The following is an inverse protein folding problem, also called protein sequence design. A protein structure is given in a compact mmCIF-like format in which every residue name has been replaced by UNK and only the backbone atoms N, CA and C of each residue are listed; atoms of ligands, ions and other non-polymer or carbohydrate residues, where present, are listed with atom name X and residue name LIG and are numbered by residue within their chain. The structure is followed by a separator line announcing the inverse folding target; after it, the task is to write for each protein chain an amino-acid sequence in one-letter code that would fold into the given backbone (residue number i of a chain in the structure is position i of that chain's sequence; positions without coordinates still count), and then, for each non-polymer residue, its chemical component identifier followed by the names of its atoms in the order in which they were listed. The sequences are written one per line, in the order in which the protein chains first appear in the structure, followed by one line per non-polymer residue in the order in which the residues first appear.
data_IF_158220206145
#
_entry.id   IF_158220206145
#
_cell.length_a   1.000
_cell.length_b   1.000
_cell.length_c   1.000
_cell.angle_alpha   90.00
_cell.angle_beta   90.00
_cell.angle_gamma   90.00
#
_symmetry.space_group_name_H-M   'P 1'
#
loop_
_entity.id
_entity.type
_entity.pdbx_description
1 polymer ?
#
# COMPACT_ATOMS: atom_id res chain seq x y z
N UNK A 1 14.37 1.03 4.76
CA UNK A 1 14.84 2.56 4.46
C UNK A 1 15.08 2.83 2.67
N UNK A 2 15.05 3.54 2.25
CA UNK A 2 15.25 3.74 0.76
C UNK A 2 16.97 3.28 0.24
N UNK A 3 17.03 3.07 -0.59
CA UNK A 3 18.08 2.66 -1.38
C UNK A 3 18.98 3.53 -2.36
N UNK A 4 19.88 3.61 -2.80
CA UNK A 4 20.34 4.60 -3.87
C UNK A 4 19.62 3.46 -5.27
N UNK A 5 19.09 4.29 -6.70
CA UNK A 5 18.53 3.81 -7.62
C UNK A 5 18.83 4.93 -8.49
N UNK A 6 18.27 6.04 -8.73
CA UNK A 6 18.74 6.90 -10.17
C UNK A 6 19.51 8.01 -9.16
N UNK A 7 19.62 8.41 -7.82
CA UNK A 7 20.19 9.08 -6.80
C UNK A 7 21.46 8.07 -6.17
N UNK A 8 22.45 7.51 -6.24
CA UNK A 8 23.13 7.08 -5.25
C UNK A 8 23.64 7.41 -3.85
N UNK A 9 23.09 9.24 -4.03
CA UNK A 9 23.40 9.37 -2.49
C UNK A 9 22.13 10.86 -2.49
N UNK A 10 22.25 10.64 -0.90
CA UNK A 10 21.31 12.49 -0.98
C UNK A 10 21.61 13.23 0.28
N UNK A 11 21.68 14.42 0.52
CA UNK A 11 22.00 15.11 1.73
C UNK A 11 20.61 16.19 2.66
N UNK A 12 21.08 16.42 3.45
CA UNK A 12 19.89 17.33 3.93
C UNK A 12 20.96 18.16 4.76
N UNK A 13 19.81 19.40 4.79
CA UNK A 13 20.91 20.93 5.20
C UNK A 13 20.41 20.35 6.63
N UNK A 14 20.85 20.94 7.81
CA UNK A 14 20.75 20.85 9.23
C UNK A 14 19.22 21.32 9.52
N UNK A 15 18.24 22.49 8.78
CA UNK A 15 17.77 23.10 9.10
C UNK A 15 16.17 21.82 8.83
N UNK A 16 16.96 20.75 7.66
CA UNK A 16 15.70 19.73 6.80
C UNK A 16 14.96 20.36 6.29
N UNK A 17 15.35 21.47 5.25
CA UNK A 17 14.59 22.67 3.78
C UNK A 17 15.43 22.53 2.71
N UNK A 18 16.16 21.74 2.35
CA UNK A 18 17.37 21.62 0.95
C UNK A 18 17.56 20.07 1.21
N UNK A 19 17.15 19.17 0.11
CA UNK A 19 17.74 18.46 0.05
C UNK A 19 18.28 18.11 -1.12
N UNK A 20 19.59 17.74 -1.47
CA UNK A 20 20.55 17.32 -2.39
C UNK A 20 20.82 16.03 -2.81
N UNK A 21 20.11 15.63 -4.37
CA UNK A 21 20.11 14.21 -4.32
C UNK A 21 21.49 14.06 -6.23
N UNK A 22 22.46 13.33 -6.04
CA UNK A 22 23.32 12.77 -6.41
C UNK A 22 23.30 12.06 -7.42
N UNK A 23 22.71 12.26 -8.46
CA UNK A 23 21.98 11.80 -9.92
C UNK A 23 23.48 10.93 -10.50
N UNK A 24 23.36 9.63 -10.31
CA UNK A 24 24.67 8.55 -10.91
C UNK A 24 24.29 9.53 -12.91
N UNK A 25 26.03 9.19 -13.32
CA UNK A 25 26.12 9.85 -14.58
C UNK A 25 25.88 8.83 -15.67
N UNK A 26 25.79 7.31 -14.99
CA UNK A 26 25.65 6.22 -16.20
C UNK A 26 24.57 6.31 -16.01
N UNK A 27 23.33 6.60 -16.08
CA UNK A 27 21.94 6.37 -16.52
C UNK A 27 21.64 6.27 -17.80
N UNK A 28 20.94 5.42 -18.55
CA UNK A 28 20.28 5.63 -19.71
C UNK A 28 18.97 5.10 -19.27
N UNK A 29 18.07 5.72 -20.44
CA UNK A 29 16.22 5.56 -20.79
C UNK A 29 16.51 4.27 -21.75
N UNK A 30 15.76 3.62 -21.70
CA UNK A 30 15.38 2.18 -22.30
C UNK A 30 15.46 2.23 -24.08
N UNK A 31 15.38 3.59 -24.43
CA UNK A 31 15.73 3.83 -25.77
C UNK A 31 17.46 3.74 -26.74
N UNK A 32 18.04 3.75 -25.30
CA UNK A 32 19.45 4.35 -25.23
C UNK A 32 20.27 5.71 -24.84
N UNK A 33 19.01 6.59 -24.71
CA UNK A 33 19.37 7.86 -24.78
C UNK A 33 20.37 8.04 -23.23
N UNK A 34 20.92 9.23 -22.72
CA UNK A 34 21.60 9.29 -21.54
C UNK A 34 20.14 10.47 -21.04
N UNK A 35 20.83 9.44 -19.47
CA UNK A 35 19.24 10.10 -18.43
C UNK A 35 19.96 11.64 -17.99
N UNK A 36 19.58 12.79 -18.46
CA UNK A 36 19.92 13.86 -18.21
C UNK A 36 18.83 14.85 -16.62
N UNK A 37 19.80 15.40 -15.58
CA UNK A 37 19.17 15.94 -14.50
C UNK A 37 18.13 16.70 -14.94
N UNK A 38 18.37 17.53 -15.77
CA UNK A 38 17.46 18.54 -15.98
C UNK A 38 15.99 17.42 -16.74
N UNK A 39 16.11 16.80 -17.07
CA UNK A 39 14.65 15.84 -17.34
C UNK A 39 14.21 15.48 -16.02
N UNK A 40 15.00 14.37 -14.92
CA UNK A 40 14.09 14.49 -13.97
C UNK A 40 13.52 15.56 -13.56
N UNK A 41 14.33 16.73 -13.45
CA UNK A 41 13.54 17.84 -12.95
C UNK A 41 12.24 17.96 -13.48
N UNK A 42 12.11 18.19 -14.72
CA UNK A 42 10.94 18.30 -15.59
C UNK A 42 10.05 17.36 -15.35
N UNK A 43 10.45 16.16 -15.29
CA UNK A 43 9.60 15.12 -14.64
C UNK A 43 9.05 15.28 -13.66
N UNK A 44 9.79 15.42 -12.35
CA UNK A 44 9.15 15.51 -10.74
C UNK A 44 8.50 16.61 -10.91
N UNK A 45 8.34 17.73 -11.78
CA UNK A 45 7.48 19.34 -11.85
C UNK A 45 6.44 18.87 -12.02
N UNK A 46 6.10 18.10 -13.64
CA UNK A 46 4.56 17.72 -13.86
C UNK A 46 3.85 16.61 -13.03
N UNK A 47 4.60 15.82 -12.41
CA UNK A 47 3.80 14.77 -11.35
C UNK A 47 3.65 15.69 -9.92
N UNK A 48 3.98 17.31 -9.71
CA UNK A 48 3.58 17.61 -8.95
C UNK A 48 2.26 18.50 -9.20
N UNK A 49 1.96 18.79 -10.71
CA UNK A 49 0.74 19.04 -10.96
C UNK A 49 -0.16 18.13 -10.67
N UNK A 50 -0.11 16.70 -10.73
CA UNK A 50 -1.13 15.36 -10.70
C UNK A 50 -2.03 16.31 -9.32
N UNK A 51 -3.26 16.23 -9.06
CA UNK A 51 -4.03 16.31 -7.81
C UNK A 51 -3.64 15.17 -6.95
N UNK A 52 -3.83 14.18 -7.56
CA UNK A 52 -3.38 13.09 -6.74
C UNK A 52 -2.39 13.22 -5.89
N UNK A 53 -1.31 13.80 -6.45
CA UNK A 53 0.15 13.72 -5.88
C UNK A 53 0.44 15.07 -5.32
N UNK A 54 -0.58 15.99 -4.80
CA UNK A 54 -0.47 17.30 -4.54
C UNK A 54 -0.14 16.95 -3.08
N UNK A 55 -0.98 16.51 -2.24
CA UNK A 55 -0.82 16.55 -0.96
C UNK A 55 0.15 15.47 -0.37
N UNK A 56 0.36 14.64 -1.37
CA UNK A 56 1.73 13.64 -0.59
C UNK A 56 3.23 14.66 -1.04
N UNK A 57 3.02 15.84 -2.09
CA UNK A 57 4.30 16.42 -1.95
C UNK A 57 4.25 17.95 -1.74
N UNK A 58 3.24 17.97 -0.85
CA UNK A 58 2.86 19.56 -0.08
C UNK A 58 3.97 20.17 0.34
N UNK A 59 4.77 19.67 1.01
CA UNK A 59 6.24 20.09 1.29
C UNK A 59 7.08 20.91 0.59
N UNK A 60 7.38 20.37 -0.78
CA UNK A 60 8.13 20.97 -2.14
C UNK A 60 7.73 22.30 -2.17
N UNK A 61 8.47 23.45 -1.94
CA UNK A 61 8.58 24.48 -2.57
C UNK A 61 9.33 24.76 -3.74
N UNK A 62 10.58 24.31 -4.82
CA UNK A 62 10.98 24.41 -5.77
C UNK A 62 11.65 23.09 -5.84
N UNK A 63 12.30 22.69 -7.06
CA UNK A 63 13.24 21.80 -7.94
C UNK A 63 13.92 22.70 -8.29
N UNK A 64 15.84 22.05 -8.78
CA UNK A 64 16.77 22.83 -9.06
C UNK A 64 18.19 21.68 -9.73
N UNK A 65 18.41 22.31 -11.16
CA UNK A 65 19.61 21.45 -11.18
C UNK A 65 20.36 22.59 -11.02
N UNK A 66 21.04 22.03 -9.30
CA UNK A 66 22.62 23.24 -9.07
C UNK A 66 23.81 22.84 -9.32
N UNK A 67 24.07 21.33 -9.83
CA UNK A 67 25.08 21.22 -10.77
C UNK A 67 24.94 19.79 -11.68
N UNK A 68 25.16 19.84 -13.17
CA UNK A 68 24.78 18.75 -14.10
C UNK A 68 24.77 16.78 -13.72
N UNK A 69 24.85 17.07 -11.97
CA UNK A 69 24.77 15.41 -11.76
C UNK A 69 23.73 15.43 -9.70
N UNK A 70 23.62 16.74 -9.69
CA UNK A 70 22.75 17.07 -8.14
C UNK A 70 21.55 17.60 -8.27
N UNK A 71 20.34 17.36 -8.39
CA UNK A 71 19.15 17.66 -7.55
C UNK A 71 19.13 18.35 -6.91
N UNK A 72 18.41 19.35 -6.54
CA UNK A 72 18.01 20.50 -5.31
C UNK A 72 16.43 20.75 -5.06
N UNK A 73 16.44 19.57 -4.08
CA UNK A 73 14.73 19.75 -3.69
C UNK A 73 14.46 20.94 -2.05
N UNK A 74 13.77 21.87 -2.36
CA UNK A 74 13.69 22.96 -1.47
C UNK A 74 12.25 22.84 -1.03
N UNK A 75 12.44 23.02 0.52
CA UNK A 75 10.82 22.57 0.57
C UNK A 75 10.37 23.74 2.11
N UNK A 76 8.75 23.89 1.83
CA UNK A 76 8.66 24.74 3.04
C UNK A 76 8.58 24.54 4.62
N UNK A 77 8.93 23.42 4.84
CA UNK A 77 8.76 22.68 6.32
C UNK A 77 9.59 21.44 5.94
N UNK A 78 10.48 20.78 7.01
CA UNK A 78 10.87 19.74 6.51
C UNK A 78 10.24 18.57 6.37
N UNK A 79 10.40 17.94 6.21
CA UNK A 79 9.85 16.08 5.46
C UNK A 79 10.94 15.58 5.02
N UNK A 80 11.13 14.78 6.47
CA UNK A 80 11.89 13.46 6.51
C UNK A 80 11.44 12.66 5.91
N UNK A 81 10.87 12.19 5.50
CA UNK A 81 10.04 11.07 4.38
C UNK A 81 10.08 11.23 2.82
N UNK A 82 10.40 12.92 2.48
CA UNK A 82 10.88 13.03 1.35
C UNK A 82 11.60 11.52 0.31
N UNK A 83 12.83 11.29 1.13
CA UNK A 83 13.52 10.27 0.16
C UNK A 83 12.14 8.63 -0.37
N UNK A 84 11.23 8.93 1.11
CA UNK A 84 10.52 7.39 0.79
C UNK A 84 9.64 8.19 -0.19
N UNK A 85 8.68 9.52 -0.01
CA UNK A 85 8.21 10.06 -1.18
C UNK A 85 8.08 9.60 -2.60
N UNK A 86 9.82 9.83 -2.77
CA UNK A 86 10.44 9.93 -4.29
C UNK A 86 11.12 8.23 -4.52
N UNK A 87 11.05 7.39 -3.54
CA UNK A 87 11.07 6.17 -3.90
C UNK A 87 9.91 5.24 -4.11
N UNK A 88 8.90 6.44 -3.97
CA UNK A 88 7.09 5.92 -4.04
C UNK A 88 6.83 5.19 -5.44
N UNK A 89 6.27 3.83 -5.69
CA UNK A 89 5.53 3.79 -7.12
C UNK A 89 5.04 5.03 -8.17
N UNK A 90 4.10 6.08 -6.87
CA UNK A 90 3.50 7.39 -7.44
C UNK A 90 4.58 8.41 -8.07
N UNK A 91 5.59 8.41 -7.82
CA UNK A 91 7.12 9.13 -8.44
C UNK A 91 8.04 8.00 -9.11
N UNK A 92 7.59 7.47 -10.10
CA UNK A 92 8.45 6.77 -11.11
C UNK A 92 8.00 7.55 -11.99
N UNK A 93 9.75 7.88 -12.44
CA UNK A 93 10.10 8.81 -13.83
C UNK A 93 10.14 8.04 -15.01
N UNK A 94 9.18 8.63 -15.77
CA UNK A 94 9.59 8.16 -17.73
C UNK A 94 10.52 9.31 -18.03
N UNK A 95 10.91 8.92 -19.48
CA UNK A 95 10.97 9.80 -20.76
C UNK A 95 10.16 10.89 -20.64
N UNK A 96 10.58 12.16 -20.62
CA UNK A 96 9.77 13.27 -21.17
C UNK A 96 8.82 13.05 -22.26
N UNK A 97 9.19 12.49 -23.17
CA UNK A 97 8.30 12.43 -24.27
C UNK A 97 7.55 11.46 -24.50
N UNK A 98 7.98 10.05 -23.76
CA UNK A 98 7.15 8.96 -23.92
C UNK A 98 6.97 7.87 -22.30
N UNK A 99 5.71 8.43 -21.66
CA UNK A 99 5.79 7.79 -20.26
C UNK A 99 6.07 5.78 -20.58
N UNK A 100 6.32 5.28 -21.59
CA UNK A 100 6.53 3.71 -22.09
C UNK A 100 7.85 3.36 -21.83
N UNK A 101 8.97 4.61 -21.68
CA UNK A 101 10.32 4.50 -22.02
C UNK A 101 10.88 5.09 -20.57
N UNK A 102 11.67 3.60 -19.41
CA UNK A 102 11.85 3.99 -18.28
C UNK A 102 13.41 4.07 -17.81
N UNK A 103 14.06 3.74 -17.40
CA UNK A 103 15.35 3.63 -17.11
C UNK A 103 15.49 2.23 -16.17
N UNK A 104 14.33 1.88 -15.73
CA UNK A 104 14.48 0.85 -14.83
C UNK A 104 15.65 -0.64 -15.29
N UNK A 105 15.17 -1.81 -14.25
CA UNK A 105 15.83 -3.04 -15.00
C UNK A 105 15.20 -3.97 -16.41
N UNK A 106 14.00 -3.63 -16.41
CA UNK A 106 13.14 -4.39 -17.63
C UNK A 106 12.45 -3.17 -18.83
N UNK A 107 12.80 -3.30 -19.70
CA UNK A 107 12.07 -2.37 -20.85
C UNK A 107 10.76 -2.76 -20.95
N UNK A 108 9.84 -2.09 -21.16
CA UNK A 108 8.30 -2.65 -22.35
C UNK A 108 8.73 -2.63 -23.84
N UNK A 109 8.25 -4.39 -24.23
CA UNK A 109 8.47 -5.02 -25.36
C UNK A 109 7.10 -4.99 -26.29
N UNK A 110 6.21 -5.36 -25.47
CA UNK A 110 5.07 -5.75 -25.60
C UNK A 110 3.40 -5.42 -25.22
N UNK A 111 2.65 -4.29 -25.39
CA UNK A 111 1.55 -4.12 -24.63
C UNK A 111 0.36 -4.65 -25.26
N UNK A 112 -0.39 -5.36 -24.98
CA UNK A 112 -1.50 -6.26 -25.65
C UNK A 112 -2.72 -6.21 -24.45
N UNK A 113 -3.97 -6.31 -24.69
CA UNK A 113 -5.18 -6.56 -24.11
C UNK A 113 -4.52 -8.25 -22.86
N UNK A 114 -3.97 -9.17 -23.76
CA UNK A 114 -3.74 -10.58 -23.27
C UNK A 114 -1.92 -10.18 -23.13
N UNK A 115 -1.03 -9.66 -22.89
CA UNK A 115 0.10 -10.16 -23.22
C UNK A 115 0.72 -8.61 -22.69
N UNK A 116 1.44 -8.29 -21.37
CA UNK A 116 2.39 -7.56 -21.24
C UNK A 116 3.92 -8.45 -21.23
N UNK A 117 5.03 -8.25 -22.48
CA UNK A 117 6.24 -8.76 -22.42
C UNK A 117 7.10 -7.38 -22.07
N UNK A 118 8.16 -7.77 -20.78
CA UNK A 118 9.33 -6.67 -20.42
C UNK A 118 10.69 -8.10 -21.03
N UNK A 119 11.49 -7.34 -21.58
CA UNK A 119 13.20 -7.27 -22.01
C UNK A 119 13.79 -7.10 -20.80
N UNK A 120 14.95 -7.01 -20.58
CA UNK A 120 15.48 -6.97 -19.82
C UNK A 120 16.65 -5.56 -20.36
N UNK A 121 17.14 -4.83 -19.29
CA UNK A 121 17.45 -3.77 -20.35
C UNK A 121 19.12 -3.52 -20.30
N UNK A 122 20.55 -4.01 -21.12
CA UNK A 122 20.99 -3.90 -21.11
C UNK A 122 22.25 -3.24 -20.84
N UNK A 123 21.23 -1.91 -20.60
CA UNK A 123 22.29 -0.58 -19.98
C UNK A 123 22.02 -0.20 -18.27
N UNK A 124 21.45 -0.86 -18.08
CA UNK A 124 20.96 -0.93 -16.88
C UNK A 124 22.13 -0.76 -15.60
N UNK A 125 22.08 0.51 -14.98
CA UNK A 125 22.68 0.83 -14.17
C UNK A 125 23.35 0.29 -12.94
N UNK A 126 22.09 -0.91 -12.38
CA UNK A 126 22.64 -1.48 -11.07
C UNK A 126 23.05 -2.75 -11.25
N UNK A 127 22.98 -3.49 -10.67
CA UNK A 127 23.25 -5.09 -10.97
C UNK A 127 21.87 -5.84 -12.50
N UNK A 128 22.27 -5.77 -13.60
CA UNK A 128 21.70 -6.94 -14.24
C UNK A 128 20.72 -7.71 -14.09
N UNK A 129 19.32 -7.54 -14.69
CA UNK A 129 18.63 -9.05 -14.28
C UNK A 129 19.11 -10.30 -15.31
N UNK A 130 19.69 -11.42 -14.24
CA UNK A 130 20.03 -12.69 -15.38
C UNK A 130 18.38 -13.42 -16.12
N UNK A 131 17.31 -12.77 -15.65
CA UNK A 131 16.00 -13.36 -16.78
C UNK A 131 16.14 -12.15 -18.14
N UNK A 132 15.95 -13.03 -18.82
CA UNK A 132 16.05 -12.68 -19.88
C UNK A 132 14.76 -11.69 -20.33
N UNK A 133 13.74 -12.21 -20.18
CA UNK A 133 12.46 -12.05 -20.43
C UNK A 133 11.60 -11.99 -19.28
N UNK A 134 10.22 -11.22 -19.33
CA UNK A 134 9.13 -11.24 -18.21
C UNK A 134 8.01 -11.03 -19.20
N UNK A 135 7.03 -12.21 -19.28
CA UNK A 135 5.25 -11.99 -19.88
C UNK A 135 4.51 -12.21 -18.75
N UNK A 136 3.61 -11.07 -18.91
CA UNK A 136 2.58 -11.36 -17.47
C UNK A 136 1.12 -11.67 -19.25
N UNK A 137 0.39 -12.86 -18.65
CA UNK A 137 -0.26 -13.45 -19.47
C UNK A 137 -2.04 -12.95 -18.87
N UNK A 138 -2.48 -12.18 -19.40
CA UNK A 138 -3.70 -11.74 -18.66
C UNK A 138 -4.92 -12.58 -19.47
N UNK A 139 -5.24 -13.37 -18.15
CA UNK A 139 -6.38 -14.45 -18.26
C UNK A 139 -7.87 -13.53 -17.45
N UNK A 140 -8.66 -13.06 -18.60
CA UNK A 140 -9.90 -12.88 -17.78
C UNK A 140 -10.63 -13.73 -16.92
N UNK A 141 -10.58 -14.82 -17.43
CA UNK A 141 -11.16 -16.14 -16.85
C UNK A 141 -10.80 -16.50 -15.38
N UNK A 142 -9.67 -16.08 -14.92
CA UNK A 142 -9.30 -16.10 -13.47
C UNK A 142 -9.43 -15.34 -12.37
N UNK A 143 -10.10 -14.48 -13.04
CA UNK A 143 -11.19 -13.24 -12.63
C UNK A 143 -12.47 -13.69 -12.43
N UNK A 144 -13.32 -14.61 -11.58
CA UNK A 144 -14.38 -15.17 -11.47
C UNK A 144 -15.14 -13.90 -10.45
N UNK A 145 -15.74 -12.97 -11.03
CA UNK A 145 -16.65 -11.73 -10.42
C UNK A 145 -17.51 -12.55 -8.81
N UNK A 146 -18.27 -13.98 -9.12
CA UNK A 146 -19.18 -14.28 -8.06
C UNK A 146 -18.12 -14.86 -6.96
N UNK A 147 -16.96 -14.99 -6.87
CA UNK A 147 -16.03 -15.53 -5.88
C UNK A 147 -15.06 -14.78 -5.28
N UNK A 148 -15.09 -13.84 -5.91
CA UNK A 148 -13.88 -12.66 -5.29
C UNK A 148 -12.80 -13.16 -4.88
N UNK A 149 -12.54 -13.72 -5.47
CA UNK A 149 -11.40 -14.94 -5.50
C UNK A 149 -9.83 -14.52 -5.33
N UNK A 150 -9.20 -12.91 -5.06
CA UNK A 150 -8.40 -12.84 -5.19
C UNK A 150 -6.96 -13.03 -4.17
N UNK A 151 -7.34 -14.19 -3.27
CA UNK A 151 -6.90 -14.79 -2.18
C UNK A 151 -6.75 -15.99 -2.53
N UNK A 152 -7.82 -16.95 -3.09
CA UNK A 152 -7.84 -18.64 -3.57
C UNK A 152 -6.67 -18.81 -4.60
N UNK A 153 -6.42 -17.89 -5.24
CA UNK A 153 -6.15 -18.08 -6.75
C UNK A 153 -4.62 -16.97 -6.59
N UNK A 154 -3.28 -18.01 -6.07
CA UNK A 154 -2.37 -17.36 -5.64
C UNK A 154 -1.67 -16.87 -7.37
N UNK A 155 -1.45 -15.54 -7.80
CA UNK A 155 -0.65 -15.26 -8.60
C UNK A 155 0.22 -16.51 -9.09
N UNK A 156 -0.04 -17.08 -10.74
CA UNK A 156 0.86 -18.66 -10.60
C UNK A 156 1.92 -18.07 -11.68
N UNK A 157 3.01 -17.81 -11.14
CA UNK A 157 4.41 -17.37 -11.80
C UNK A 157 5.08 -18.87 -12.70
N UNK A 158 4.71 -18.65 -14.11
CA UNK A 158 5.16 -20.07 -14.90
C UNK A 158 6.25 -19.65 -15.33
N UNK A 159 7.24 -20.54 -14.81
CA UNK A 159 8.75 -20.06 -15.59
C UNK A 159 9.12 -21.31 -16.67
N UNK A 160 9.34 -21.42 -18.08
CA UNK A 160 9.00 -22.24 -19.00
C UNK A 160 8.31 -22.69 -19.35
N UNK A 161 7.97 -23.72 -20.04
CA UNK A 161 6.64 -24.20 -21.05
C UNK A 161 4.93 -24.22 -20.19
N UNK A 162 4.02 -23.75 -20.91
CA UNK A 162 2.48 -24.04 -20.30
C UNK A 162 2.45 -25.08 -19.84
N UNK A 163 2.74 -26.07 -20.03
CA UNK A 163 2.62 -27.41 -19.38
C UNK A 163 2.91 -28.44 -17.95
N UNK A 164 4.06 -27.21 -17.66
CA UNK A 164 4.53 -27.52 -16.21
C UNK A 164 4.20 -26.78 -14.97
N UNK A 165 3.06 -26.79 -15.20
CA UNK A 165 2.50 -25.69 -14.22
C UNK A 165 1.78 -27.24 -13.36
N UNK A 166 2.16 -28.12 -13.18
CA UNK A 166 1.83 -29.37 -11.94
C UNK A 166 2.79 -29.82 -10.44
N UNK A 167 4.15 -28.56 -10.53
CA UNK A 167 5.64 -29.08 -9.70
C UNK A 167 5.53 -27.88 -8.95
N UNK A 168 4.59 -27.07 -8.71
CA UNK A 168 5.07 -25.28 -8.09
C UNK A 168 5.67 -25.48 -6.41
N UNK A 169 6.91 -25.17 -6.31
CA UNK A 169 7.53 -25.34 -5.15
C UNK A 169 7.07 -24.14 -4.23
N UNK A 170 6.77 -24.29 -3.13
CA UNK A 170 6.70 -23.18 -1.79
C UNK A 170 8.21 -22.68 -2.10
N UNK A 171 8.08 -21.46 -2.73
CA UNK A 171 9.55 -20.77 -2.59
C UNK A 171 9.99 -19.66 -1.52
N UNK A 172 8.82 -19.01 -0.70
CA UNK A 172 9.19 -17.97 0.27
C UNK A 172 8.13 -18.78 1.38
N UNK A 173 8.79 -18.12 2.71
CA UNK A 173 7.93 -17.85 3.92
C UNK A 173 7.02 -16.86 3.90
N UNK A 174 5.73 -16.83 5.05
CA UNK A 174 4.67 -15.69 4.81
C UNK A 174 5.62 -14.60 4.85
N UNK A 175 5.20 -13.85 4.01
CA UNK A 175 5.44 -12.33 4.20
C UNK A 175 4.19 -11.65 4.49
N UNK A 176 4.57 -10.86 5.30
CA UNK A 176 3.14 -9.96 5.99
C UNK A 176 3.66 -8.62 5.37
N UNK A 177 1.92 -8.50 4.31
CA UNK A 177 1.89 -7.78 3.36
C UNK A 177 1.08 -6.42 3.95
N UNK A 178 0.31 -6.68 4.89
CA UNK A 178 -1.00 -5.77 5.51
C UNK A 178 -1.72 -6.20 6.22
N UNK A 179 -2.89 -5.64 6.66
CA UNK A 179 -3.81 -5.84 7.71
C UNK A 179 -5.01 -5.31 6.98
N UNK A 180 -6.06 -6.08 7.30
CA UNK A 180 -7.39 -5.47 7.07
C UNK A 180 -8.10 -4.79 8.44
N UNK A 181 -8.84 -3.88 8.14
CA UNK A 181 -9.06 -2.68 9.46
C UNK A 181 -10.45 -2.45 9.12
N UNK A 182 -11.78 -1.99 10.20
CA UNK A 182 -13.16 -1.14 9.97
C UNK A 182 -12.55 -0.04 10.82
N UNK A 183 -13.35 1.05 9.86
CA UNK A 183 -13.12 2.05 10.32
C UNK A 183 -15.09 2.13 10.73
N UNK A 184 -14.82 3.47 11.84
CA UNK A 184 -16.14 3.52 12.03
C UNK A 184 -16.56 5.29 12.02
N UNK A 185 -17.45 5.74 11.17
CA UNK A 185 -17.98 7.13 11.32
C UNK A 185 -18.73 8.01 12.62
N UNK A 186 -18.10 8.59 13.38
CA UNK A 186 -18.78 9.34 14.59
C UNK A 186 -19.79 9.97 13.68
N UNK A 187 -21.29 9.48 13.87
CA UNK A 187 -22.38 10.66 13.66
C UNK A 187 -23.63 10.64 14.82
N UNK A 188 -24.96 11.53 14.51
CA UNK A 188 -25.83 11.52 15.28
C UNK A 188 -26.26 10.03 15.61
N UNK A 189 -25.71 8.94 14.35
CA UNK A 189 -26.35 7.70 14.09
C UNK A 189 -25.39 6.59 15.08
N UNK A 190 -24.16 6.79 15.37
CA UNK A 190 -22.86 6.22 15.83
C UNK A 190 -22.53 7.01 16.56
N UNK A 191 -22.70 7.11 17.94
CA UNK A 191 -21.33 7.49 18.91
C UNK A 191 -20.39 7.43 19.96
N UNK A 192 -19.45 7.74 19.77
CA UNK A 192 -18.41 7.25 20.02
C UNK A 192 -18.45 5.69 21.18
N UNK A 193 -18.99 6.02 22.44
CA UNK A 193 -19.66 4.86 23.03
C UNK A 193 -20.24 3.55 22.13
N UNK A 194 -21.13 4.10 21.14
CA UNK A 194 -21.68 3.04 20.49
C UNK A 194 -20.45 2.08 19.53
N UNK A 195 -19.70 3.10 18.80
CA UNK A 195 -18.78 2.67 18.10
C UNK A 195 -17.41 1.52 19.21
N UNK A 196 -17.62 2.02 20.25
CA UNK A 196 -16.41 1.26 21.35
C UNK A 196 -17.30 0.18 21.49
N UNK A 197 -18.81 -0.23 21.85
CA UNK A 197 -19.11 -1.38 21.68
C UNK A 197 -19.27 -2.28 20.32
N UNK A 198 -19.24 -1.25 19.28
CA UNK A 198 -19.05 -2.22 18.32
C UNK A 198 -17.43 -2.93 18.17
N UNK A 199 -16.60 -2.23 18.44
CA UNK A 199 -14.94 -2.72 18.31
C UNK A 199 -14.87 -3.71 19.39
N UNK A 200 -15.67 -3.83 20.50
CA UNK A 200 -15.45 -4.73 21.92
C UNK A 200 -15.89 -5.80 21.03
N UNK A 201 -17.49 -5.85 20.46
CA UNK A 201 -18.34 -6.97 19.82
C UNK A 201 -17.52 -7.68 18.45
N UNK A 202 -16.59 -6.91 18.07
CA UNK A 202 -15.87 -7.22 16.76
C UNK A 202 -14.70 -8.73 17.07
N UNK A 203 -14.05 -7.79 18.83
CA UNK A 203 -12.53 -8.80 19.04
C UNK A 203 -12.86 -9.81 20.05
N UNK A 204 -14.52 -9.70 20.93
CA UNK A 204 -14.20 -10.57 21.60
C UNK A 204 -15.38 -11.30 20.69
N UNK A 205 -15.96 -11.42 19.71
CA UNK A 205 -17.03 -12.91 19.21
C UNK A 205 -15.76 -13.82 18.27
N UNK A 206 -16.05 -14.65 18.33
CA UNK A 206 -15.46 -15.56 17.13
C UNK A 206 -15.59 -15.29 15.78
N UNK A 207 -15.63 -14.46 15.29
CA UNK A 207 -16.26 -13.69 14.28
C UNK A 207 -15.06 -14.10 13.24
N UNK A 208 -13.94 -14.20 13.39
CA UNK A 208 -13.07 -14.60 12.37
C UNK A 208 -13.01 -15.89 12.86
N UNK A 209 -13.10 -16.93 13.54
CA UNK A 209 -12.84 -18.98 14.07
C UNK A 209 -14.24 -19.38 12.92
N UNK A 210 -15.25 -18.36 12.15
CA UNK A 210 -16.03 -19.26 11.71
C UNK A 210 -15.35 -18.67 10.00
N UNK A 211 -14.43 -18.09 10.02
CA UNK A 211 -14.24 -18.05 8.65
C UNK A 211 -13.51 -18.61 7.69
N UNK A 212 -14.08 -19.44 6.42
CA UNK A 212 -13.05 -20.59 5.89
C UNK A 212 -11.69 -19.70 5.54
N UNK A 213 -10.90 -19.78 6.32
CA UNK A 213 -9.71 -19.18 5.90
C UNK A 213 -8.45 -20.20 6.16
N UNK A 214 -7.27 -19.98 5.51
CA UNK A 214 -6.28 -20.70 5.48
C UNK A 214 -5.47 -20.07 6.65
N UNK A 215 -5.70 -21.16 7.59
CA UNK A 215 -5.28 -20.88 9.23
C UNK A 215 -3.94 -20.03 8.44
N UNK A 216 -3.16 -20.23 7.63
CA UNK A 216 -1.57 -19.86 7.34
C UNK A 216 -1.80 -17.82 7.19
N UNK A 217 -2.40 -18.14 6.21
CA UNK A 217 -2.38 -16.92 5.39
C UNK A 217 -3.10 -15.68 6.02
N UNK A 218 -4.15 -15.85 6.96
CA UNK A 218 -4.89 -14.76 7.53
C UNK A 218 -4.52 -15.21 9.55
N UNK A 219 -4.48 -13.82 10.39
CA UNK A 219 -4.45 -14.29 11.40
C UNK A 219 -4.63 -13.04 12.43
N UNK A 220 -5.69 -13.16 12.81
CA UNK A 220 -6.74 -12.04 13.68
C UNK A 220 -5.84 -11.37 14.77
N UNK A 221 -6.04 -9.80 14.51
CA UNK A 221 -5.00 -9.16 14.93
C UNK A 221 -5.71 -7.75 15.77
N UNK A 222 -5.59 -7.20 16.63
CA UNK A 222 -5.67 -6.00 17.03
C UNK A 222 -4.77 -4.96 16.94
N UNK A 223 -3.29 -5.11 16.49
CA UNK A 223 -2.22 -4.19 15.89
C UNK A 223 -2.21 -3.94 14.20
N UNK A 224 -1.93 -2.46 14.52
CA UNK A 224 -1.71 -2.36 13.12
C UNK A 224 -0.24 -2.40 12.78
N UNK A 225 0.50 -2.63 13.59
CA UNK A 225 2.21 -2.56 13.68
C UNK A 225 2.58 -3.52 14.74
N UNK A 226 3.49 -4.33 14.60
CA UNK A 226 3.97 -4.87 15.80
C UNK A 226 4.38 -3.94 16.84
N UNK A 227 3.49 -4.20 18.40
CA UNK A 227 3.28 -2.99 19.36
C UNK A 227 2.78 -1.83 19.16
N UNK A 228 1.82 -1.83 18.39
CA UNK A 228 1.22 -1.05 18.27
C UNK A 228 -0.58 -0.75 18.13
N UNK A 229 -1.09 -1.15 19.39
CA UNK A 229 -2.13 -1.50 20.14
C UNK A 229 -2.13 -0.90 20.88
N UNK A 230 -3.57 -0.98 21.16
CA UNK A 230 -4.33 -0.14 22.33
C UNK A 230 -4.89 -1.05 23.49
N UNK A 231 -4.77 -1.07 24.66
CA UNK A 231 -5.65 -2.03 25.72
C UNK A 231 -6.80 -2.42 25.71
N UNK A 232 -7.84 -3.50 25.35
CA UNK A 232 -8.86 -3.86 24.85
C UNK A 232 -9.40 -3.72 26.22
N UNK A 233 -10.49 -2.56 26.39
CA UNK A 233 -11.75 -2.13 27.63
C UNK A 233 -12.44 -3.38 27.49
N UNK A 234 -13.33 -3.75 28.51
CA UNK A 234 -14.62 -4.72 28.40
C UNK A 234 -15.12 -4.12 28.34
N UNK A 235 -16.24 -4.70 27.31
CA UNK A 235 -17.42 -4.75 26.58
C UNK A 235 -18.28 -4.15 27.37
N UNK A 236 -18.72 -2.44 26.85
CA UNK A 236 -19.63 -2.08 27.81
C UNK A 236 -21.47 -2.09 27.36
N UNK A 237 -21.62 -3.16 27.78
CA UNK A 237 -23.24 -4.04 27.57
C UNK A 237 -24.07 -3.07 27.09
N UNK A 238 -23.94 -1.94 28.24
CA UNK A 238 -24.99 -0.89 28.79
C UNK A 238 -25.51 0.10 27.62
N UNK A 239 -24.61 0.15 26.96
CA UNK A 239 -24.73 1.13 25.18
C UNK A 239 -25.51 0.10 24.90
N UNK A 240 -26.82 1.20 24.78
CA UNK A 240 -27.82 0.55 23.20
C UNK A 240 -26.86 0.31 21.53
N UNK A 241 -26.80 -0.61 20.98
CA UNK A 241 -26.52 -0.74 19.96
C UNK A 241 -27.80 0.23 18.57
N UNK A 242 -26.93 1.16 17.40
CA UNK A 242 -28.27 2.35 16.57
C UNK A 242 -28.85 0.55 16.30
N UNK A 243 -30.45 0.98 16.13
CA UNK A 243 -31.13 0.23 15.60
C UNK A 243 -30.60 -0.15 13.91
N UNK A 244 -29.96 0.70 12.94
CA UNK A 244 -29.58 0.43 11.84
C UNK A 244 -28.42 1.28 11.74
N UNK A 245 -27.27 0.05 10.42
CA UNK A 245 -26.22 0.90 10.37
C UNK A 245 -25.61 0.36 8.87
N UNK A 246 -25.02 0.98 8.36
CA UNK A 246 -24.67 0.84 6.52
C UNK A 246 -23.08 0.22 7.12
N UNK A 247 -22.65 -0.98 6.44
CA UNK A 247 -21.40 -1.38 6.18
C UNK A 247 -20.85 -0.90 4.69
N UNK A 248 -20.17 -0.53 4.33
CA UNK A 248 -19.15 -0.97 3.25
C UNK A 248 -17.97 -1.43 3.19
N UNK A 249 -17.98 -2.26 2.11
CA UNK A 249 -16.93 -2.99 1.58
C UNK A 249 -15.80 -3.54 0.52
N UNK A 250 -15.16 -3.76 0.46
CA UNK A 250 -14.38 -3.72 -0.82
C UNK A 250 -13.49 -5.40 -0.84
N UNK A 251 -13.02 -6.04 -1.93
CA UNK A 251 -12.20 -6.98 -1.76
C UNK A 251 -10.84 -7.00 -0.63
N UNK A 252 -10.60 -7.88 0.01
CA UNK A 252 -10.38 -9.08 -0.32
C UNK A 252 -12.18 -10.03 -0.07
N UNK A 253 -12.16 -11.47 -0.44
CA UNK A 253 -13.38 -12.32 0.07
C UNK A 253 -13.50 -12.89 1.34
N UNK A 254 -12.44 -12.47 2.38
CA UNK A 254 -12.48 -12.49 3.37
C UNK A 254 -13.30 -11.30 4.16
N UNK A 255 -13.35 -10.38 3.29
CA UNK A 255 -14.18 -8.83 4.10
C UNK A 255 -15.83 -9.10 3.90
N UNK A 256 -16.01 -10.08 2.92
CA UNK A 256 -17.16 -9.88 2.34
C UNK A 256 -17.94 -11.07 3.74
N UNK A 257 -16.99 -12.44 3.67
CA UNK A 257 -17.67 -13.52 4.60
C UNK A 257 -17.52 -12.95 6.08
N UNK A 258 -16.52 -11.80 6.51
CA UNK A 258 -16.55 -10.95 7.78
C UNK A 258 -17.61 -10.25 7.80
N UNK A 259 -17.92 -9.63 6.81
CA UNK A 259 -19.29 -8.71 6.84
C UNK A 259 -20.77 -9.48 6.69
N UNK A 260 -20.82 -10.65 6.52
CA UNK A 260 -22.43 -11.00 6.73
C UNK A 260 -21.90 -12.12 8.50
N UNK A 261 -21.01 -12.50 8.62
CA UNK A 261 -20.52 -12.94 10.34
C UNK A 261 -21.64 -11.87 11.13
N UNK A 262 -20.86 -10.38 10.88
CA UNK A 262 -20.88 -9.25 11.62
C UNK A 262 -22.75 -8.91 11.59
N UNK A 263 -23.41 -8.92 10.07
CA UNK A 263 -24.68 -8.65 10.25
C UNK A 263 -25.08 -9.99 10.93
N UNK A 264 -25.09 -11.12 11.04
CA UNK A 264 -25.90 -11.92 11.79
C UNK A 264 -25.84 -11.76 12.94
N UNK A 265 -24.55 -10.91 13.82
CA UNK A 265 -24.48 -11.02 15.07
C UNK A 265 -24.86 -9.83 15.23
N UNK A 266 -25.05 -8.60 14.79
CA UNK A 266 -25.66 -7.29 15.00
C UNK A 266 -27.21 -7.67 15.11
N UNK A 267 -27.76 -8.26 14.00
CA UNK A 267 -29.31 -9.12 14.32
C UNK A 267 -29.40 -9.42 15.62
N UNK A 268 -28.59 -10.23 15.89
CA UNK A 268 -29.25 -11.11 17.40
C UNK A 268 -29.49 -10.23 18.41
N UNK A 269 -28.48 -8.76 18.13
CA UNK A 269 -28.23 -7.78 19.24
C UNK A 269 -29.34 -6.61 19.25
N UNK A 270 -30.24 -6.44 17.67
CA UNK A 270 -31.52 -6.05 17.54
C UNK A 270 -30.40 -4.54 16.84
N UNK A 271 -29.26 -4.88 16.10
CA UNK A 271 -28.97 -4.27 15.11
C UNK A 271 -29.46 -4.56 13.81
N UNK A 272 -29.60 -4.19 12.96
CA UNK A 272 -29.81 -3.95 11.45
C UNK A 272 -28.89 -3.53 10.29
N UNK A 273 -28.03 -4.23 9.89
CA UNK A 273 -26.28 -4.09 9.11
C UNK A 273 -27.28 -4.31 7.71
N UNK A 274 -26.80 -3.50 6.74
CA UNK A 274 -27.11 -3.22 5.78
C UNK A 274 -25.74 -3.22 4.70
N UNK A 275 -25.13 -4.13 3.70
CA UNK A 275 -23.93 -4.25 3.57
C UNK A 275 -23.99 -4.00 2.16
N UNK A 276 -23.28 -3.03 2.17
CA UNK A 276 -22.52 -2.35 0.04
C UNK A 276 -21.67 -2.86 0.02
N UNK A 277 -21.26 -3.30 -1.20
CA UNK A 277 -20.24 -3.86 -2.26
C UNK A 277 -19.75 -2.99 -2.45
N UNK A 278 -18.65 -2.65 -2.58
CA UNK A 278 -17.99 -1.83 -3.74
C UNK A 278 -16.76 -2.71 -4.48
N UNK A 279 -16.86 -2.82 -5.51
CA UNK A 279 -16.00 -3.37 -6.48
C UNK A 279 -14.38 -3.00 -7.11
N UNK A 280 -15.28 -2.23 -6.95
CA UNK A 280 -13.49 -0.90 -7.55
C UNK A 280 -12.54 -0.67 -5.93
N UNK A 281 -11.02 -1.31 -6.35
CA UNK A 281 -9.73 -1.24 -5.43
C UNK A 281 -10.05 0.34 -5.35
N UNK A 282 -10.18 1.26 -5.42
CA UNK A 282 -10.17 2.87 -5.48
C UNK A 282 -11.55 3.34 -4.70
N UNK A 283 -11.18 3.64 -3.63
CA UNK A 283 -12.37 4.64 -2.96
C UNK A 283 -12.78 5.80 -3.41
N UNK A 284 -11.49 6.37 -3.94
CA UNK A 284 -12.37 7.76 -4.92
C UNK A 284 -13.61 7.95 -5.71
N UNK A 285 -13.44 6.27 -6.31
CA UNK A 285 -14.93 5.79 -7.17
C UNK A 285 -15.88 5.72 -6.64
N UNK A 286 -15.95 5.42 -5.37
CA UNK A 286 -17.10 5.02 -4.20
C UNK A 286 -18.17 6.09 -3.91
N UNK A 287 -19.45 5.90 -4.35
CA UNK A 287 -20.34 7.00 -4.15
C UNK A 287 -21.28 6.83 -3.02
N UNK A 288 -20.99 5.71 -2.12
CA UNK A 288 -21.31 5.34 -1.03
C UNK A 288 -20.58 5.70 0.03
N UNK A 289 -19.36 6.22 -0.23
CA UNK A 289 -18.03 6.32 1.03
C UNK A 289 -18.72 7.42 1.50
N UNK A 290 -19.30 8.56 1.28
CA UNK A 290 -19.83 9.54 2.33
C UNK A 290 -21.09 9.84 3.27
N UNK A 291 -21.95 7.85 2.76
CA UNK A 291 -22.75 7.46 3.26
C UNK A 291 -22.69 6.27 4.30
N UNK A 292 -21.29 5.32 4.44
CA UNK A 292 -21.71 4.25 4.98
C UNK A 292 -21.30 4.50 6.73
N UNK A 293 -21.67 4.11 7.59
CA UNK A 293 -21.79 4.12 9.17
C UNK A 293 -20.11 3.58 9.50
N UNK A 294 -20.14 2.20 8.81
CA UNK A 294 -19.07 1.39 8.94
C UNK A 294 -18.14 1.07 7.27
N UNK A 295 -16.76 0.67 7.46
CA UNK A 295 -16.42 0.65 6.23
C UNK A 295 -15.13 -0.47 6.58
N UNK A 296 -15.00 -1.40 6.04
CA UNK A 296 -14.16 -2.59 5.74
C UNK A 296 -13.09 -2.37 4.57
N UNK A 297 -11.88 -2.37 4.76
CA UNK A 297 -10.70 -2.87 3.92
C UNK A 297 -9.28 -3.10 4.34
N UNK A 298 -8.89 -2.99 3.16
CA UNK A 298 -7.16 -3.84 3.79
C UNK A 298 -6.23 -2.66 3.42
N UNK A 299 -5.08 -2.88 3.87
CA UNK A 299 -3.88 -1.58 3.68
C UNK A 299 -2.71 -2.58 3.74
N UNK A 300 -1.90 -2.36 2.31
CA UNK A 300 -0.82 -2.88 2.15
C UNK A 300 0.50 -1.90 2.68
N UNK A 301 1.24 -2.65 3.57
CA UNK A 301 2.00 -1.75 4.15
C UNK A 301 3.46 -1.99 3.93
N UNK A 302 3.44 -3.10 3.48
CA UNK A 302 5.34 -3.49 2.50
C UNK A 302 6.80 -3.47 3.80
N UNK A 303 7.76 -3.23 2.75
CA UNK A 303 8.99 -2.96 3.54
C UNK A 303 8.68 -1.84 4.28
N UNK A 304 8.12 -1.01 4.25
CA UNK A 304 8.29 0.66 4.81
C UNK A 304 7.20 1.42 5.79
N UNK A 305 7.02 -0.07 6.63
CA UNK A 305 5.37 0.24 6.98
C UNK A 305 4.96 1.72 7.48
N UNK A 306 5.78 2.12 8.36
CA UNK A 306 5.44 3.39 9.13
C UNK A 306 5.13 4.45 7.85
N UNK A 307 6.21 4.49 6.92
CA UNK A 307 5.72 5.27 5.81
C UNK A 307 4.51 4.99 5.14
N UNK A 308 4.42 3.42 4.55
CA UNK A 308 3.09 3.33 4.20
C UNK A 308 1.96 3.73 4.54
N UNK A 309 1.97 3.98 6.36
CA UNK A 309 0.90 4.45 7.01
C UNK A 309 0.75 6.00 7.20
N UNK A 310 1.79 6.21 7.20
CA UNK A 310 1.84 7.73 7.02
C UNK A 310 1.39 8.32 5.85
N UNK A 311 1.23 7.91 4.69
CA UNK A 311 1.11 7.86 3.28
C UNK A 311 -0.83 7.33 3.65
N UNK A 312 -1.04 6.80 3.85
CA UNK A 312 -2.54 6.07 3.71
C UNK A 312 -3.43 7.04 4.68
N UNK A 313 -2.81 7.59 6.17
CA UNK A 313 -3.47 8.86 6.69
C UNK A 313 -3.31 9.97 5.83
N UNK A 314 -2.39 10.67 5.23
CA UNK A 314 -2.36 11.23 4.36
C UNK A 314 -2.90 11.86 3.12
N UNK A 315 -3.15 10.44 2.36
CA UNK A 315 -3.38 10.56 1.18
C UNK A 315 -4.64 10.15 0.72
N UNK A 316 -5.32 8.86 1.28
CA UNK A 316 -6.52 8.24 1.08
C UNK A 316 -7.85 8.86 1.85
N UNK A 317 -8.58 9.17 0.24
CA UNK A 317 -9.69 9.57 0.39
C UNK A 317 -10.84 8.98 0.96
N UNK A 318 -10.16 7.97 1.80
CA UNK A 318 -11.16 7.22 3.13
C UNK A 318 -11.38 8.70 4.31
N UNK A 319 -10.47 9.08 4.56
CA UNK A 319 -10.07 10.11 6.30
C UNK A 319 -10.95 11.82 5.58
N UNK A 320 -10.84 11.93 4.72
CA UNK A 320 -11.60 12.97 4.75
C UNK A 320 -12.77 12.91 4.39
N UNK A 321 -13.64 11.99 4.03
CA UNK A 321 -15.06 11.05 4.07
C UNK A 321 -15.75 10.44 5.60
N UNK A 322 -14.60 10.22 6.15
CA UNK A 322 -14.36 9.23 7.73
C UNK A 322 -14.59 10.59 8.75
N UNK A 323 -13.51 11.31 8.86
CA UNK A 323 -13.84 12.68 10.00
C UNK A 323 -14.12 13.76 9.31
N UNK A 324 -14.86 14.55 10.50
CA UNK A 324 -15.23 15.86 10.32
C UNK A 324 -14.05 16.58 9.58
N UNK A 325 -14.45 17.51 9.33
CA UNK A 325 -13.72 18.95 8.26
C UNK A 325 -12.33 19.48 9.58
N UNK A 326 -12.75 19.28 10.80
CA UNK A 326 -12.23 20.14 11.53
C UNK A 326 -11.06 18.52 12.30
N UNK A 327 -11.64 17.39 12.34
CA UNK A 327 -10.44 16.25 12.99
C UNK A 327 -9.71 15.93 11.58
N UNK A 328 -9.97 16.15 10.18
CA UNK A 328 -9.43 15.53 9.28
C UNK A 328 -8.06 16.90 9.08
N UNK A 329 -8.25 18.50 9.59
CA UNK A 329 -7.13 18.86 9.71
C UNK A 329 -6.51 19.22 10.99
N UNK A 330 -7.15 18.58 11.71
CA UNK A 330 -6.29 18.32 12.88
C UNK A 330 -5.29 16.88 12.56
N UNK A 331 -5.61 16.06 12.04
CA UNK A 331 -4.90 14.78 11.58
C UNK A 331 -3.66 15.18 10.57
N UNK A 332 -4.11 16.13 9.59
CA UNK A 332 -2.78 16.45 8.63
C UNK A 332 -1.75 17.43 9.53
N UNK A 333 -2.03 18.11 10.40
CA UNK A 333 -1.43 19.14 10.92
C UNK A 333 -0.52 18.10 11.70
N UNK A 334 -1.15 17.07 12.44
CA UNK A 334 -0.64 16.46 13.34
C UNK A 334 0.69 15.76 12.29
N UNK A 335 0.46 15.20 11.24
CA UNK A 335 1.37 14.36 10.09
C UNK A 335 2.39 15.28 9.70
N UNK A 336 2.08 16.21 9.58
CA UNK A 336 3.10 17.74 9.30
C UNK A 336 4.19 18.11 10.43
N UNK A 337 3.87 17.61 11.75
CA UNK A 337 4.53 17.29 12.65
C UNK A 337 5.19 16.16 12.53
N UNK A 338 4.97 15.17 12.45
CA UNK A 338 5.30 14.04 12.58
C UNK A 338 6.75 14.04 11.57
N UNK A 339 6.59 14.04 10.17
CA UNK A 339 7.43 14.32 9.04
C UNK A 339 8.49 15.59 9.57
N UNK A 340 8.23 16.32 10.06
CA UNK A 340 9.23 17.83 10.68
C UNK A 340 10.46 17.21 11.63
N UNK A 341 10.02 15.73 12.15
CA UNK A 341 11.34 15.22 13.03
C UNK A 341 12.32 14.67 12.43
N UNK A 342 13.20 14.87 12.84
CA UNK A 342 14.59 14.28 11.95
C UNK A 342 15.04 12.94 12.53
N UNK A 343 14.48 12.84 14.02
CA UNK A 343 15.09 11.06 14.49
C UNK A 343 13.69 10.56 13.69
N UNK A 344 13.90 9.30 13.17
CA UNK A 344 13.36 8.00 12.81
C UNK A 344 12.52 7.56 13.74
N UNK A 345 13.15 7.13 14.86
CA UNK A 345 12.51 6.79 16.59
C UNK A 345 11.52 7.61 16.68
N UNK A 346 11.23 8.84 16.89
CA UNK A 346 10.61 9.53 17.18
C UNK A 346 9.42 10.05 16.28
N UNK A 347 9.97 9.54 14.84
CA UNK A 347 8.66 10.08 13.87
C UNK A 347 8.05 8.84 13.94
N UNK A 348 8.35 7.54 14.31
CA UNK A 348 7.19 6.26 14.63
C UNK A 348 6.57 6.41 15.64
N UNK A 349 7.31 7.05 16.96
CA UNK A 349 6.41 6.80 18.51
C UNK A 349 5.60 8.02 18.24
N UNK A 350 6.04 9.19 17.57
CA UNK A 350 4.58 10.01 17.34
C UNK A 350 3.28 9.68 15.88
N UNK A 351 3.91 9.20 15.04
CA UNK A 351 3.12 8.00 14.52
C UNK A 351 2.05 6.88 14.76
N UNK A 352 2.36 6.06 15.64
CA UNK A 352 2.08 5.36 16.61
C UNK A 352 0.90 6.14 17.84
N UNK A 353 1.18 7.15 18.31
CA UNK A 353 0.76 7.98 19.24
C UNK A 353 -0.69 8.50 18.05
N UNK A 354 -0.97 8.52 16.72
CA UNK A 354 -2.20 9.03 15.96
C UNK A 354 -3.02 7.96 15.59
N UNK A 355 -2.14 6.83 15.33
CA UNK A 355 -3.09 5.51 15.17
C UNK A 355 -3.60 4.93 17.04
N UNK A 356 -2.71 5.34 18.17
CA UNK A 356 -3.33 4.77 19.10
C UNK A 356 -4.69 5.89 19.58
N UNK A 357 -4.47 6.67 19.10
CA UNK A 357 -5.62 7.64 19.27
C UNK A 357 -6.76 7.28 18.19
N UNK A 358 -6.72 7.23 17.10
CA UNK A 358 -7.76 6.62 16.07
C UNK A 358 -8.39 5.64 16.81
N UNK A 359 -7.55 4.67 17.15
CA UNK A 359 -7.96 3.58 17.66
C UNK A 359 -9.24 3.83 19.33
N UNK A 360 -8.91 5.01 20.14
CA UNK A 360 -9.20 4.31 21.74
C UNK A 360 -10.64 5.49 21.43
N UNK A 361 -10.43 6.54 20.27
CA UNK A 361 -11.78 6.44 19.70
C UNK A 361 -12.67 5.95 18.87
N UNK A 362 -12.57 4.68 19.05
CA UNK A 362 -12.77 3.78 17.96
C UNK A 362 -12.93 4.11 16.59
N UNK A 363 -11.96 5.47 16.04
CA UNK A 363 -12.77 5.77 14.43
C UNK A 363 -12.27 4.57 13.63
N UNK A 364 -10.91 3.63 13.71
CA UNK A 364 -10.27 2.83 13.32
C UNK A 364 -9.97 1.67 13.93
N UNK A 365 -9.93 0.38 14.01
CA UNK A 365 -9.50 -0.83 14.34
C UNK A 365 -9.22 -2.33 13.28
N UNK A 366 -8.08 -2.56 13.71
CA UNK A 366 -7.32 -3.46 12.94
C UNK A 366 -8.27 -4.89 13.29
N UNK A 367 -8.49 -5.81 11.82
CA UNK A 367 -9.07 -7.04 12.04
C UNK A 367 -8.37 -8.20 12.30
N UNK A 368 -7.55 -8.48 11.48
CA UNK A 368 -6.52 -9.20 10.93
C UNK A 368 -5.36 -9.24 9.78
N UNK A 369 -4.39 -9.58 10.20
CA UNK A 369 -3.07 -9.58 9.02
C UNK A 369 -2.88 -10.29 8.35
N UNK A 370 -2.71 -10.67 7.21
CA UNK A 370 -2.59 -11.29 5.70
C UNK A 370 -1.43 -11.55 5.62
N UNK A 371 -0.70 -12.57 4.71
CA UNK A 371 0.38 -13.18 4.52
C UNK A 371 0.18 -13.19 2.90
N UNK A 372 0.86 -13.42 1.97
CA UNK A 372 1.14 -13.81 0.93
C UNK A 372 2.18 -15.11 0.57
N UNK A 373 1.93 -16.25 0.30
CA UNK A 373 3.06 -17.36 -0.11
C UNK A 373 3.40 -17.58 -1.46
N UNK A 374 4.48 -17.25 -1.93
CA UNK A 374 5.05 -17.45 -3.23
C UNK A 374 5.34 -19.12 -3.62
N UNK A 375 4.78 -19.26 -4.48
CA UNK A 375 5.18 -20.77 -5.37
C UNK A 375 5.11 -20.08 -6.33
N UNK A 376 6.49 -20.88 -6.96
CA UNK A 376 7.19 -21.04 -8.19
C UNK A 376 7.81 -22.64 -8.39
N UNK A 377 8.07 -22.69 -9.75
CA UNK A 377 8.64 -24.26 -10.74
C UNK A 377 10.03 -24.39 -9.75
N UNK A 378 10.28 -25.48 -9.68
CA UNK A 378 11.75 -25.68 -9.26
C UNK A 378 13.07 -25.24 -9.84
N UNK A 379 13.47 -24.55 -9.16
CA UNK A 379 14.98 -23.88 -9.88
C UNK A 379 14.63 -22.48 -10.36
N UNK A 380 13.65 -22.12 -9.69
CA UNK A 380 13.64 -20.56 -9.55
C UNK A 380 14.39 -20.03 -8.11
N UNK A 381 14.94 -18.84 -8.08
CA UNK A 381 15.86 -18.72 -7.22
C UNK A 381 15.76 -16.95 -7.14
N UNK A 382 15.84 -16.50 -5.65
CA UNK A 382 16.13 -14.98 -6.02
C UNK A 382 14.74 -13.97 -5.78
N UNK A 383 13.60 -14.71 -5.74
CA UNK A 383 12.56 -14.40 -6.28
C UNK A 383 11.55 -13.45 -4.75
N UNK A 384 11.35 -12.42 -4.90
CA UNK A 384 11.56 -11.45 -3.99
C UNK A 384 9.76 -10.93 -3.82
N UNK A 385 8.85 -10.53 -3.15
CA UNK A 385 8.06 -9.30 -3.39
C UNK A 385 8.31 -7.92 -3.06
N UNK A 386 8.06 -7.39 -3.56
CA UNK A 386 8.21 -5.70 -3.34
C UNK A 386 7.02 -5.12 -2.33
N UNK A 387 7.51 -4.36 -1.82
CA UNK A 387 6.06 -3.47 -0.56
C UNK A 387 4.80 -3.49 -1.24
N UNK A 388 4.67 -3.91 -2.35
CA UNK A 388 3.40 -4.20 -2.89
C UNK A 388 2.75 -5.26 -3.16
N UNK A 389 3.69 -6.06 -2.75
CA UNK A 389 3.44 -7.98 -3.45
C UNK A 389 3.51 -8.12 -4.80
N UNK A 390 4.49 -7.07 -5.39
CA UNK A 390 4.44 -7.29 -6.38
C UNK A 390 5.72 -8.17 -6.77
N UNK A 391 6.39 -9.33 -7.36
CA UNK A 391 7.29 -9.74 -7.95
C UNK A 391 8.55 -8.90 -8.77
N UNK A 392 9.54 -9.12 -7.61
CA UNK A 392 10.87 -7.75 -8.03
C UNK A 392 11.78 -9.41 -8.77
N UNK A 393 11.69 -9.18 -10.62
CA UNK A 393 11.93 -10.01 -11.18
C UNK A 393 13.59 -9.56 -11.66
N UNK A 394 14.39 -8.41 -10.93
CA UNK A 394 15.55 -8.14 -10.64
C UNK A 394 16.84 -9.00 -10.35
N UNK A 395 15.86 -9.44 -9.15
CA UNK A 395 16.79 -10.69 -8.26
C UNK A 395 16.51 -11.94 -8.67
N UNK A 396 15.58 -12.01 -9.40
CA UNK A 396 15.58 -13.80 -9.91
C UNK A 396 16.17 -14.17 -11.00
N UNK A 397 16.58 -15.62 -10.56
CA UNK A 397 17.67 -16.34 -11.65
C UNK A 397 17.32 -17.75 -11.90
N UNK A 398 17.76 -18.15 -12.96
CA UNK A 398 17.39 -19.91 -13.46
C UNK A 398 19.10 -20.37 -13.32
N UNK A 399 19.76 -21.40 -12.42
CA UNK A 399 20.36 -22.18 -13.36
C UNK A 399 20.81 -22.55 -14.34
N UNK A 400 21.60 -22.27 -14.34
CA UNK A 400 22.24 -22.82 -16.11
C UNK A 400 21.32 -24.58 -16.18
N UNK A 401 21.11 -24.47 -17.55
CA UNK A 401 20.90 -26.17 -17.67
C UNK A 401 22.04 -27.03 -17.81
N UNK A 402 22.46 -27.71 -16.90
CA UNK A 402 22.70 -28.79 -17.27
C UNK A 402 23.06 -29.31 -19.13
N UNK A 403 23.22 -28.63 -20.12
CA UNK A 403 23.74 -28.97 -21.20
C UNK A 403 24.09 -30.87 -21.17
#
# INVERSE_FOLDING_TARGET
MPIGDLAHHWQVSPDGLRWHFYIRSTLCWHNGDTVETVQLRQRLLLLLELPALRTLFASISRIDVTHAQCLTITLHRPDYWLPFRLASYCSVLAHPDDPAIGCGPFRLKRFSPELVRLENHPRYHLQHPLIQAVEYWITPQLFDRDLGTSCRHPVQITIGDREELHNLRQVSNRISLGFCYLTLRHSPRLSKAQAQRLVSIIHHSSLLDTLPLEEDLITPSHEVLPGWSIPQGPANNAVPLPARLTLLYHLPVELHAMAEQLRQRLALLGCELTLLFHDAKNWEGCQHLGQADLMMGDRLIGEAPEYALEQWLRCDMLWPNLLTGAQYAHLQATLDAVQSQPDARSRNDALRNVFNSLMEDAIMTPLFKYNYRISAPPGVNGLRLNARGWFDFASAWLPASST
#
